data_IF_923924546164
#
_entry.id   IF_923924546164
#
_cell.length_a   1.000
_cell.length_b   1.000
_cell.length_c   1.000
_cell.angle_alpha   90.00
_cell.angle_beta   90.00
_cell.angle_gamma   90.00
#
_symmetry.space_group_name_H-M   'P 1'
#
loop_
_entity.id
_entity.type
_entity.pdbx_description
1 polymer ?
#
# COMPACT_ATOMS: atom_id res chain seq x y z
N UNK A 1 -12.57 3.42 -1.28
CA UNK A 1 -12.34 3.89 -0.25
C UNK A 1 -11.31 4.66 -0.44
N UNK A 2 -10.56 6.17 0.04
CA UNK A 2 -9.89 6.61 -0.35
C UNK A 2 -8.94 7.07 1.10
N UNK A 3 -7.62 7.15 1.02
CA UNK A 3 -7.12 7.06 2.66
C UNK A 3 -6.26 8.42 2.08
N UNK A 4 -5.78 9.29 2.97
CA UNK A 4 -4.55 10.04 2.82
C UNK A 4 -3.53 9.71 3.93
N UNK A 5 -2.25 10.24 3.24
CA UNK A 5 -0.98 10.08 4.19
C UNK A 5 -1.33 10.30 5.51
N UNK A 6 -2.06 10.97 6.18
CA UNK A 6 -2.37 11.25 7.63
C UNK A 6 -3.17 10.15 8.46
N UNK A 7 -3.55 9.02 7.92
CA UNK A 7 -4.66 8.19 8.02
C UNK A 7 -3.83 7.01 8.43
N UNK A 8 -2.06 7.26 8.09
CA UNK A 8 -1.42 6.04 8.39
C UNK A 8 -1.01 6.30 10.09
N UNK A 9 -1.00 4.78 10.81
CA UNK A 9 -1.32 3.65 10.18
C UNK A 9 -2.62 3.29 9.78
N UNK A 10 -2.98 2.82 8.55
CA UNK A 10 -4.23 2.18 8.12
C UNK A 10 -4.66 0.60 7.35
N UNK A 11 -5.20 0.28 7.11
CA UNK A 11 -5.62 -1.21 6.68
C UNK A 11 -6.76 -0.70 5.39
N UNK A 12 -5.71 -1.64 4.47
CA UNK A 12 -6.51 -1.39 3.11
C UNK A 12 -7.03 -2.76 2.70
N UNK A 13 -8.51 -2.54 2.26
CA UNK A 13 -9.04 -3.86 1.78
C UNK A 13 -9.04 -3.56 0.13
N UNK A 14 -9.77 -4.98 -0.10
CA UNK A 14 -8.75 -5.02 -2.09
C UNK A 14 -9.79 -3.60 -2.73
N UNK A 15 -8.85 -3.30 -3.53
CA UNK A 15 -9.60 -1.96 -4.51
C UNK A 15 -9.37 -0.20 -3.83
N UNK A 16 -9.23 -0.56 -2.63
CA UNK A 16 -8.73 0.56 -1.51
C UNK A 16 -7.76 1.03 -2.03
N UNK A 17 -7.37 2.44 -1.47
CA UNK A 17 -6.08 3.35 -1.98
C UNK A 17 -5.67 4.64 -1.02
N UNK A 18 -4.62 4.28 -1.19
CA UNK A 18 -4.28 5.53 -0.03
C UNK A 18 -3.31 6.44 -0.96
N UNK A 19 -3.47 7.88 -0.61
CA UNK A 19 -2.63 8.94 -1.97
C UNK A 19 -1.53 9.79 -0.36
N UNK A 20 -0.42 9.61 -0.71
CA UNK A 20 0.50 10.42 -0.23
C UNK A 20 0.81 11.63 -0.30
N UNK A 21 1.58 12.15 0.58
CA UNK A 21 1.59 13.93 0.38
C UNK A 21 2.29 14.47 -0.80
N UNK A 22 3.17 13.43 -1.27
CA UNK A 22 3.24 13.94 -3.37
C UNK A 22 2.68 13.66 -4.13
N UNK A 23 1.29 13.29 -3.65
CA UNK A 23 0.19 12.62 -4.70
C UNK A 23 0.77 11.11 -5.15
N UNK A 24 2.24 10.78 -4.74
CA UNK A 24 1.61 8.88 -4.78
C UNK A 24 1.12 7.99 -4.70
N UNK A 25 0.33 7.16 -5.37
CA UNK A 25 -0.94 6.21 -4.98
C UNK A 25 -0.49 5.22 -4.62
N UNK A 26 -0.42 4.59 -3.14
CA UNK A 26 -0.54 3.03 -3.14
C UNK A 26 -1.77 2.37 -2.98
N UNK A 27 -2.53 1.30 -3.98
CA UNK A 27 -3.71 0.87 -4.14
C UNK A 27 -3.31 -0.95 -3.88
N UNK A 28 -4.36 -1.47 -3.33
CA UNK A 28 -4.33 -3.25 -2.63
C UNK A 28 -5.36 -3.40 -3.63
N UNK A 29 -4.73 -4.75 -4.13
CA UNK A 29 -5.45 -5.29 -4.99
C UNK A 29 -5.19 -6.64 -4.25
N UNK A 30 -6.09 -7.45 -3.74
CA UNK A 30 -6.15 -8.81 -3.17
C UNK A 30 -7.00 -9.34 -4.04
N UNK A 31 -7.86 -9.65 -5.17
CA UNK A 31 -8.74 -9.90 -5.93
C UNK A 31 -7.86 -11.06 -6.97
N UNK A 32 -7.45 -12.30 -6.31
CA UNK A 32 -6.80 -13.31 -7.64
C UNK A 32 -4.80 -13.16 -6.45
N UNK A 33 -4.10 -12.61 -7.10
CA UNK A 33 -3.07 -12.11 -6.86
C UNK A 33 -2.77 -11.28 -5.90
N UNK A 34 -2.67 -11.24 -5.02
CA UNK A 34 -2.36 -10.15 -3.74
C UNK A 34 -1.25 -8.98 -4.27
N UNK A 35 -1.64 -8.60 -4.38
CA UNK A 35 -0.76 -6.79 -4.42
C UNK A 35 -1.15 -5.50 -4.60
N UNK A 36 0.37 -4.96 -4.29
CA UNK A 36 0.27 -3.21 -3.99
C UNK A 36 0.57 -2.91 -5.17
N UNK A 37 -0.04 -2.05 -5.83
CA UNK A 37 -0.03 -1.18 -6.80
C UNK A 37 0.53 0.48 -6.32
N UNK A 38 1.74 0.53 -6.94
CA UNK A 38 2.13 1.99 -6.56
C UNK A 38 2.27 2.71 -7.96
N UNK A 39 1.32 4.26 -8.07
CA UNK A 39 1.38 4.94 -9.13
C UNK A 39 1.96 6.55 -8.44
N UNK A 40 3.08 7.13 -9.30
CA UNK A 40 3.80 7.63 -8.93
C UNK A 40 3.67 8.86 -10.72
N UNK A 41 4.04 9.88 -10.18
CA UNK A 41 3.66 10.87 -11.91
C UNK A 41 4.87 10.29 -12.81
N UNK A 42 5.97 9.79 -12.29
CA UNK A 42 6.80 9.20 -13.38
C UNK A 42 6.84 7.76 -13.23
N UNK A 43 6.14 6.90 -12.22
CA UNK A 43 6.27 5.59 -12.49
C UNK A 43 5.03 4.89 -12.29
N UNK A 44 5.29 3.55 -12.42
CA UNK A 44 4.24 2.68 -12.05
C UNK A 44 4.81 1.37 -11.44
N UNK A 45 4.76 0.78 -10.45
CA UNK A 45 5.29 -0.25 -10.13
C UNK A 45 4.16 -1.22 -8.88
N UNK A 46 4.92 -2.43 -8.99
CA UNK A 46 3.62 -3.71 -8.75
C UNK A 46 4.55 -4.62 -7.05
N UNK A 47 3.96 -4.83 -6.49
CA UNK A 47 4.75 -5.47 -5.58
C UNK A 47 3.77 -6.52 -5.00
N UNK A 48 3.99 -7.93 -4.95
CA UNK A 48 3.58 -8.76 -4.65
C UNK A 48 3.48 -9.10 -3.39
N UNK A 49 2.62 -9.28 -2.48
CA UNK A 49 2.69 -9.66 -0.88
C UNK A 49 1.76 -11.04 -0.93
N UNK A 50 2.43 -11.91 0.00
CA UNK A 50 1.91 -13.19 0.17
C UNK A 50 1.28 -12.80 1.82
N UNK A 51 -0.08 -13.29 2.07
CA UNK A 51 0.09 -13.54 3.51
C UNK A 51 0.74 -13.80 4.38
N UNK A 52 1.16 -12.55 5.59
CA UNK A 52 2.09 -12.73 6.64
C UNK A 52 3.51 -12.46 6.19
N UNK A 53 3.55 -11.67 4.75
CA UNK A 53 4.80 -11.01 4.49
C UNK A 53 4.65 -9.75 5.12
N UNK A 54 5.71 -9.52 5.02
CA UNK A 54 6.18 -7.56 5.74
C UNK A 54 7.48 -6.77 4.74
N UNK A 55 7.14 -5.87 3.95
CA UNK A 55 8.08 -5.11 3.50
C UNK A 55 8.22 -3.57 3.48
N UNK A 56 9.24 -3.42 4.13
CA UNK A 56 9.80 -2.25 4.23
C UNK A 56 10.17 -1.10 2.89
N UNK A 57 10.05 -0.16 2.62
CA UNK A 57 10.36 0.69 1.18
C UNK A 57 9.78 2.08 1.63
N UNK A 58 10.24 3.33 0.87
CA UNK A 58 10.43 4.14 0.66
C UNK A 58 9.31 4.33 -0.52
N UNK A 59 8.14 5.33 -0.50
CA UNK A 59 7.34 5.42 -1.25
C UNK A 59 6.66 7.47 -1.15
N UNK A 60 7.08 8.04 -1.78
CA UNK A 60 6.69 9.17 -1.63
C UNK A 60 7.35 10.64 -0.82
N UNK A 61 8.88 9.78 -1.02
CA UNK A 61 9.31 10.31 0.33
C UNK A 61 9.42 10.13 1.78
N UNK A 62 8.38 8.83 1.62
CA UNK A 62 7.84 8.57 3.26
C UNK A 62 8.74 6.98 3.51
N UNK A 63 9.23 6.57 4.56
CA UNK A 63 9.49 5.11 4.76
C UNK A 63 7.98 4.71 5.13
N UNK A 64 7.86 2.99 4.78
CA UNK A 64 7.04 2.69 4.81
C UNK A 64 6.99 1.39 5.07
N UNK A 65 6.23 0.37 5.94
CA UNK A 65 6.01 -0.78 6.13
C UNK A 65 4.86 -1.19 5.51
N UNK A 66 4.70 -2.36 4.79
CA UNK A 66 3.71 -2.94 4.40
C UNK A 66 3.45 -4.54 4.58
N UNK A 67 1.81 -4.68 5.75
CA UNK A 67 1.96 -6.14 6.24
C UNK A 67 1.13 -6.71 5.28
N UNK A 68 0.77 -7.90 4.77
CA UNK A 68 -0.23 -8.33 4.30
C UNK A 68 -0.65 -9.15 5.28
N UNK A 69 -2.04 -9.25 5.14
CA UNK A 69 -2.76 -10.20 6.02
C UNK A 69 -3.79 -11.29 5.74
N UNK A 70 -4.61 -12.21 6.53
CA UNK A 70 -5.27 -13.22 5.72
C UNK A 70 -6.17 -12.87 5.63
N UNK A 71 -6.93 -11.51 5.78
CA UNK A 71 -8.61 -11.13 5.38
C UNK A 71 -7.76 -10.50 4.41
N UNK A 72 -7.39 -10.80 3.46
CA UNK A 72 -6.69 -9.77 2.16
C UNK A 72 -6.57 -8.30 2.65
N UNK A 73 -6.09 -7.61 3.30
CA UNK A 73 -5.78 -7.20 3.53
C UNK A 73 -4.47 -6.55 3.94
N UNK A 74 -4.18 -5.18 3.34
CA UNK A 74 -2.69 -4.65 3.56
C UNK A 74 -2.63 -3.40 4.71
N UNK A 75 -1.99 -3.43 5.61
CA UNK A 75 -1.48 -2.45 6.63
C UNK A 75 -0.70 -1.58 5.92
N UNK A 76 -0.42 -0.51 6.31
CA UNK A 76 0.46 0.71 5.52
C UNK A 76 0.69 1.38 6.92
N UNK A 77 1.45 0.99 7.37
CA UNK A 77 2.60 2.12 8.57
C UNK A 77 3.42 2.76 8.53
N UNK A 78 3.97 3.58 9.29
CA UNK A 78 5.42 4.05 9.24
C UNK A 78 6.65 2.89 9.61
N UNK A 79 7.59 3.51 8.80
CA UNK A 79 8.71 2.51 9.20
C UNK A 79 9.58 3.39 10.54
#
# INVERSE_FOLDING_TARGET
>A
MEYAEKDIPVRLHDGEFLVLGDGTVIRWESNGEAKAVFVGDSFNATMELFPGQEETLTAGGVALTLTAFFEDALEVKKA
#
